data_IF_651033886883
#
_entry.id   IF_651033886883
#
_cell.length_a   1.000
_cell.length_b   1.000
_cell.length_c   1.000
_cell.angle_alpha   90.00
_cell.angle_beta   90.00
_cell.angle_gamma   90.00
#
_symmetry.space_group_name_H-M   'P 1'
#
loop_
_entity.id
_entity.type
_entity.pdbx_description
1 polymer ?
#
# COMPACT_ATOMS: atom_id res chain seq x y z
N UNK A 1 29.75 38.30 -3.88
CA UNK A 1 28.19 38.03 -3.61
C UNK A 1 27.84 37.92 -2.32
N UNK A 2 27.21 38.80 -1.49
CA UNK A 2 27.24 39.27 -0.56
C UNK A 2 26.12 38.58 -0.29
N UNK A 3 25.38 37.19 -0.03
CA UNK A 3 24.18 36.70 0.31
C UNK A 3 23.54 37.71 1.62
N UNK A 4 22.76 38.43 1.36
CA UNK A 4 22.42 38.56 2.68
C UNK A 4 21.24 37.42 3.12
N UNK A 5 22.26 37.13 4.32
CA UNK A 5 21.57 36.00 5.23
C UNK A 5 20.35 36.89 6.43
N UNK A 6 19.25 36.56 6.08
CA UNK A 6 18.02 37.19 6.85
C UNK A 6 18.33 36.02 8.20
N UNK A 7 18.08 36.87 9.36
CA UNK A 7 18.27 36.13 10.87
C UNK A 7 16.90 35.07 10.79
N UNK A 8 16.94 33.99 11.52
CA UNK A 8 15.66 33.04 11.34
C UNK A 8 14.91 33.13 11.91
N UNK A 9 14.51 34.42 12.50
CA UNK A 9 13.57 35.05 12.92
C UNK A 9 12.66 35.96 11.86
N UNK A 10 13.36 36.73 11.16
CA UNK A 10 12.92 37.64 9.98
C UNK A 10 12.10 36.54 9.16
N UNK A 11 13.19 35.20 8.91
CA UNK A 11 12.56 34.33 7.46
C UNK A 11 11.48 33.87 8.66
N UNK A 12 11.37 33.38 9.55
CA UNK A 12 9.79 32.70 10.23
C UNK A 12 8.72 33.69 10.21
N UNK A 13 9.25 34.72 10.27
CA UNK A 13 7.97 35.94 10.25
C UNK A 13 7.23 35.96 9.17
N UNK A 14 8.79 36.28 7.80
CA UNK A 14 8.00 36.35 6.70
C UNK A 14 7.07 34.96 6.41
N UNK A 15 7.88 33.75 6.51
CA UNK A 15 6.75 32.55 6.32
C UNK A 15 6.37 32.44 6.53
N UNK A 16 5.69 32.97 8.14
CA UNK A 16 4.34 32.47 8.88
C UNK A 16 3.03 33.77 8.16
N UNK A 17 3.54 34.98 7.69
CA UNK A 17 2.61 36.19 7.35
C UNK A 17 2.35 36.11 5.31
N UNK A 18 3.66 34.81 4.88
CA UNK A 18 3.17 35.23 3.45
C UNK A 18 3.04 33.71 3.04
N UNK A 19 4.21 32.74 3.36
CA UNK A 19 4.62 31.80 2.69
C UNK A 19 3.41 30.45 3.07
N UNK A 20 3.52 30.24 4.54
CA UNK A 20 2.36 29.44 4.68
C UNK A 20 1.14 29.18 4.86
N UNK A 21 0.56 30.65 4.49
CA UNK A 21 -0.91 31.33 3.93
C UNK A 21 -1.07 30.53 2.62
N UNK A 22 -0.22 31.26 1.62
CA UNK A 22 -0.32 31.10 0.20
C UNK A 22 -0.35 29.32 -0.03
N UNK A 23 0.62 28.55 0.48
CA UNK A 23 0.28 27.20 0.41
C UNK A 23 -0.40 26.70 0.74
N UNK A 24 -1.03 26.98 1.84
CA UNK A 24 -1.93 25.95 2.66
C UNK A 24 -3.96 26.92 1.44
N UNK A 25 -3.78 27.97 0.80
CA UNK A 25 -4.73 28.39 0.41
C UNK A 25 -4.23 27.75 -1.21
N UNK A 26 -3.26 27.62 -1.75
CA UNK A 26 -3.45 26.97 -3.40
C UNK A 26 -3.74 25.65 -3.30
N UNK A 27 -3.02 24.57 -1.86
CA UNK A 27 -3.58 23.55 -1.53
C UNK A 27 -5.04 23.31 -1.19
N UNK A 28 -5.74 23.67 -0.89
CA UNK A 28 -7.23 24.08 -0.43
C UNK A 28 -8.11 24.48 -1.80
N UNK A 29 -7.95 24.96 -2.50
CA UNK A 29 -8.16 25.29 -3.84
C UNK A 29 -7.72 24.47 -4.58
N UNK A 30 -6.72 23.76 -4.84
CA UNK A 30 -6.61 22.34 -5.75
C UNK A 30 -7.82 21.37 -5.32
N UNK A 31 -7.33 21.05 -4.00
CA UNK A 31 -7.99 19.89 -3.21
C UNK A 31 -9.51 20.51 -3.41
N UNK A 32 -10.25 21.46 -3.60
CA UNK A 32 -11.84 21.63 -4.15
C UNK A 32 -12.23 21.27 -5.55
N UNK A 33 -11.16 21.47 -6.30
CA UNK A 33 -11.45 21.25 -8.09
C UNK A 33 -11.41 19.88 -7.97
N UNK A 34 -10.33 18.98 -7.09
CA UNK A 34 -10.33 17.46 -7.63
C UNK A 34 -11.74 16.84 -6.89
N UNK A 35 -12.52 17.62 -5.62
CA UNK A 35 -13.31 16.83 -5.33
C UNK A 35 -14.70 17.43 -5.97
N UNK A 36 -14.72 18.42 -6.31
CA UNK A 36 -15.97 18.94 -7.51
C UNK A 36 -15.76 18.24 -9.20
N UNK A 37 -14.24 17.87 -9.52
CA UNK A 37 -14.43 16.77 -10.31
C UNK A 37 -14.45 15.24 -10.47
N UNK A 38 -14.60 14.80 -9.19
CA UNK A 38 -14.62 13.82 -8.70
C UNK A 38 -16.41 13.44 -8.52
N UNK A 39 -16.76 14.41 -7.92
CA UNK A 39 -18.43 14.70 -7.52
C UNK A 39 -18.86 14.48 -8.97
N UNK A 40 -18.64 15.40 -10.20
CA UNK A 40 -19.10 15.35 -11.51
C UNK A 40 -18.82 13.96 -12.08
N UNK A 41 -17.90 13.19 -11.71
CA UNK A 41 -17.84 11.58 -12.26
C UNK A 41 -18.39 10.31 -11.10
N UNK A 42 -19.56 11.12 -10.66
CA UNK A 42 -20.28 10.15 -9.71
C UNK A 42 -20.49 9.93 -8.09
N UNK A 43 -19.06 10.72 -8.03
CA UNK A 43 -18.79 10.54 -6.51
C UNK A 43 -18.91 9.48 -5.52
N UNK A 44 -18.18 8.25 -6.56
CA UNK A 44 -17.95 7.00 -6.15
C UNK A 44 -16.15 6.85 -5.91
N UNK A 45 -15.87 6.72 -5.52
CA UNK A 45 -13.68 7.18 -5.27
C UNK A 45 -13.12 6.05 -4.47
N UNK A 46 -12.55 5.18 -5.95
CA UNK A 46 -11.35 4.20 -5.05
C UNK A 46 -10.39 4.84 -4.72
N UNK A 47 -9.70 4.95 -3.59
CA UNK A 47 -8.77 5.12 -2.66
C UNK A 47 -7.17 4.26 -2.23
N UNK A 48 -6.46 4.38 -2.57
CA UNK A 48 -5.25 4.01 -1.43
C UNK A 48 -4.43 4.77 -0.43
N UNK A 49 -4.95 4.38 1.12
CA UNK A 49 -4.21 5.09 2.05
C UNK A 49 -3.03 4.38 2.65
N UNK A 50 -2.14 4.90 3.24
CA UNK A 50 -0.94 5.03 4.28
C UNK A 50 -0.40 6.47 5.08
N UNK A 51 0.07 5.51 6.04
CA UNK A 51 0.26 7.01 6.89
C UNK A 51 2.24 6.66 7.10
N UNK A 52 2.39 7.82 7.04
CA UNK A 52 4.17 8.12 7.35
C UNK A 52 4.11 8.93 8.57
N UNK A 53 5.19 8.34 9.11
CA UNK A 53 5.87 8.94 10.83
C UNK A 53 7.15 9.59 10.45
N UNK A 54 7.35 10.93 11.53
CA UNK A 54 8.32 11.78 11.22
C UNK A 54 9.24 10.97 11.62
N UNK A 55 9.04 10.40 12.99
CA UNK A 55 10.56 9.34 13.61
C UNK A 55 10.17 7.75 13.02
N UNK A 56 11.35 6.82 12.84
CA UNK A 56 11.09 5.28 13.27
C UNK A 56 10.16 4.77 14.87
N UNK A 57 9.10 4.01 15.22
CA UNK A 57 9.08 3.25 16.34
C UNK A 57 7.63 4.40 17.02
N UNK A 58 7.84 4.09 18.09
CA UNK A 58 6.55 4.20 19.20
C UNK A 58 6.94 5.73 19.47
N UNK A 59 7.74 6.53 18.81
CA UNK A 59 8.39 7.85 19.76
C UNK A 59 7.70 9.21 18.24
N UNK A 60 7.04 8.47 17.73
CA UNK A 60 6.76 9.72 16.64
C UNK A 60 5.97 10.61 17.45
N UNK A 61 6.57 11.91 16.98
CA UNK A 61 5.42 13.35 17.25
C UNK A 61 4.71 13.02 16.11
N UNK A 62 4.64 13.06 14.38
CA UNK A 62 3.79 13.51 13.57
C UNK A 62 3.61 12.73 12.63
N UNK A 63 2.85 12.24 12.26
CA UNK A 63 2.09 11.54 11.42
C UNK A 63 1.60 11.94 10.60
N UNK A 64 1.75 11.54 9.25
CA UNK A 64 0.42 12.31 8.17
C UNK A 64 0.10 10.92 7.60
N UNK A 65 -0.97 10.84 7.37
CA UNK A 65 -2.09 9.84 6.48
C UNK A 65 -2.13 10.71 5.48
N UNK A 66 -1.46 9.87 3.79
CA UNK A 66 -1.90 10.53 2.24
C UNK A 66 -3.09 9.65 2.31
N UNK A 67 -4.27 10.22 1.45
CA UNK A 67 -5.34 9.34 0.87
C UNK A 67 -4.95 9.67 -1.02
N UNK A 68 -4.74 8.86 -1.73
CA UNK A 68 -4.82 8.65 -3.06
C UNK A 68 -6.21 8.65 -3.90
N UNK A 69 -6.65 8.84 -4.61
CA UNK A 69 -7.61 8.78 -5.69
C UNK A 69 -6.53 7.27 -6.93
N UNK A 70 -7.11 6.24 -7.14
CA UNK A 70 -6.42 5.39 -7.68
C UNK A 70 -6.42 5.26 -9.24
N UNK A 71 -8.01 5.97 -9.44
CA UNK A 71 -8.32 6.29 -11.24
C UNK A 71 -7.24 7.19 -11.90
N UNK A 72 -6.95 7.87 -10.93
CA UNK A 72 -5.84 9.12 -11.44
C UNK A 72 -4.39 9.09 -11.06
N UNK A 73 -4.51 8.38 -10.27
CA UNK A 73 -3.00 8.55 -9.43
C UNK A 73 -2.65 10.29 -8.29
N UNK A 74 -3.92 10.81 -7.73
CA UNK A 74 -3.65 11.89 -7.34
C UNK A 74 -4.09 11.50 -6.09
N UNK A 75 -3.29 12.64 -5.40
CA UNK A 75 -3.44 12.96 -3.63
C UNK A 75 -4.63 13.55 -3.36
N UNK A 76 -5.91 12.86 -2.82
CA UNK A 76 -6.94 13.57 -3.06
C UNK A 76 -7.06 14.40 -1.40
N UNK A 77 -6.12 13.90 -0.38
CA UNK A 77 -6.28 14.28 1.05
C UNK A 77 -5.03 14.21 1.51
N UNK A 78 -4.49 15.16 2.47
CA UNK A 78 -3.06 14.71 3.63
C UNK A 78 -3.39 15.25 4.74
N UNK A 79 -3.78 14.12 5.76
CA UNK A 79 -4.25 14.76 7.00
C UNK A 79 -2.83 14.44 8.09
N UNK A 80 -2.32 15.72 8.70
CA UNK A 80 -1.09 15.77 9.47
C UNK A 80 -1.90 15.19 11.19
N UNK A 81 -1.46 14.71 12.06
CA UNK A 81 -1.69 14.10 13.12
C UNK A 81 -1.10 14.26 14.17
N UNK A 82 -0.62 14.46 14.88
CA UNK A 82 0.34 14.62 16.17
C UNK A 82 -0.17 13.75 17.23
N UNK A 83 0.91 13.12 17.87
CA UNK A 83 1.18 11.75 18.80
C UNK A 83 0.31 12.63 19.86
N UNK A 84 0.53 13.40 20.49
CA UNK A 84 -0.02 13.88 21.94
C UNK A 84 -1.59 14.49 22.01
N UNK A 85 -2.29 14.18 20.83
CA UNK A 85 -3.63 14.21 20.35
C UNK A 85 -4.71 12.99 20.33
N UNK A 86 -4.02 12.40 20.09
CA UNK A 86 -4.45 10.97 19.77
C UNK A 86 -3.87 9.59 21.05
N UNK A 87 -3.63 10.46 21.96
CA UNK A 87 -2.49 9.39 23.01
C UNK A 87 -1.50 8.36 22.41
N UNK A 88 -0.72 9.00 21.91
CA UNK A 88 0.51 8.21 20.94
C UNK A 88 0.68 8.01 19.31
N UNK A 89 1.84 7.82 19.11
CA UNK A 89 1.96 7.08 17.64
C UNK A 89 1.46 6.70 17.03
N UNK A 90 0.80 5.38 17.55
CA UNK A 90 0.09 3.89 17.59
C UNK A 90 -1.21 4.73 17.03
N UNK A 91 -1.84 5.63 17.53
CA UNK A 91 -3.19 5.66 17.01
C UNK A 91 -3.43 6.76 16.08
N UNK A 92 -2.04 7.29 15.38
CA UNK A 92 -2.05 8.49 14.43
C UNK A 92 -2.33 7.78 12.87
N UNK A 93 -2.33 6.73 12.88
CA UNK A 93 -2.34 6.04 11.47
C UNK A 93 -3.84 5.99 11.44
N UNK A 94 -4.88 5.60 12.66
CA UNK A 94 -6.45 5.46 12.48
C UNK A 94 -6.78 6.22 12.62
N UNK A 95 -6.45 7.56 13.31
CA UNK A 95 -7.19 8.98 13.09
C UNK A 95 -7.12 9.19 12.02
N UNK A 96 -6.02 9.53 11.62
CA UNK A 96 -5.49 10.15 10.04
C UNK A 96 -6.15 9.58 8.92
N UNK A 97 -6.36 8.50 8.70
CA UNK A 97 -7.23 7.95 7.91
C UNK A 97 -8.84 8.08 8.33
N UNK A 98 -9.62 8.07 9.57
CA UNK A 98 -10.43 8.92 9.98
C UNK A 98 -10.70 10.26 9.13
N UNK A 99 -9.88 11.11 9.35
CA UNK A 99 -10.17 12.97 9.29
C UNK A 99 -9.93 12.33 7.67
N UNK A 100 -9.08 11.52 6.87
CA UNK A 100 -9.61 11.77 5.57
C UNK A 100 -10.92 11.07 4.99
N UNK A 101 -11.16 10.20 5.79
CA UNK A 101 -12.42 9.80 5.62
C UNK A 101 -14.00 10.78 5.20
N UNK A 102 -14.16 11.32 6.89
CA UNK A 102 -14.90 12.38 7.24
C UNK A 102 -14.97 13.44 6.59
N UNK A 103 -13.83 13.89 5.73
CA UNK A 103 -13.51 15.00 5.18
C UNK A 103 -13.89 14.34 3.85
N UNK A 104 -14.35 13.20 3.09
CA UNK A 104 -14.17 12.94 1.67
C UNK A 104 -15.95 12.92 2.05
N UNK A 105 -16.61 12.50 2.88
CA UNK A 105 -18.07 12.41 3.02
C UNK A 105 -18.23 13.75 3.49
N UNK A 106 -17.86 14.52 4.03
CA UNK A 106 -18.95 15.63 4.46
C UNK A 106 -18.31 16.55 2.99
N UNK A 107 -17.67 16.36 1.48
CA UNK A 107 -17.98 16.88 0.71
C UNK A 107 -18.68 15.49 -0.95
N UNK A 108 -19.16 14.96 -0.07
CA UNK A 108 -20.18 13.94 -1.15
C UNK A 108 -19.26 13.24 -1.85
N UNK A 109 -18.41 12.83 -1.76
CA UNK A 109 -17.98 11.62 -2.02
C UNK A 109 -17.59 10.58 -1.27
N UNK A 110 -18.49 9.80 -1.80
CA UNK A 110 -18.63 8.02 -0.96
C UNK A 110 -17.68 6.74 -1.70
N UNK A 111 -16.52 6.65 -0.84
CA UNK A 111 -15.76 5.53 -0.57
C UNK A 111 -16.20 4.12 -0.91
N UNK A 112 -15.76 3.46 -2.39
CA UNK A 112 -16.15 2.49 -2.77
C UNK A 112 -15.42 1.23 -2.23
N UNK A 113 -13.89 1.34 -2.23
CA UNK A 113 -13.46 0.34 -1.72
C UNK A 113 -11.98 1.33 -1.63
N UNK A 114 -11.48 1.06 -0.37
CA UNK A 114 -9.64 1.47 -0.47
C UNK A 114 -8.82 0.29 0.27
N UNK A 115 -7.56 0.89 -0.90
CA UNK A 115 -6.45 -0.07 -0.59
C UNK A 115 -5.66 0.36 0.47
N UNK A 116 -4.89 -0.42 1.29
CA UNK A 116 -4.56 -0.15 2.73
C UNK A 116 -3.36 -1.68 3.07
N UNK A 117 -1.96 -1.09 3.79
CA UNK A 117 -1.78 -1.70 4.34
C UNK A 117 -2.48 -2.83 5.63
N UNK A 118 -1.88 -3.88 5.93
CA UNK A 118 -2.39 -5.22 6.61
C UNK A 118 -2.45 -4.85 8.03
N UNK A 119 -3.22 -3.89 8.77
CA UNK A 119 -2.85 -3.43 9.88
C UNK A 119 -4.42 -3.43 10.59
N UNK A 120 -4.40 -4.57 11.75
CA UNK A 120 -5.96 -5.10 12.57
C UNK A 120 -6.80 -3.55 12.52
N UNK A 121 -5.61 -2.58 13.77
CA UNK A 121 -6.97 -1.45 14.24
C UNK A 121 -7.68 -0.97 13.14
N UNK A 122 -7.13 -0.55 12.13
CA UNK A 122 -7.40 -0.03 10.53
C UNK A 122 -8.76 -0.97 10.25
N UNK A 123 -8.34 -2.27 9.92
CA UNK A 123 -9.47 -3.85 9.47
C UNK A 123 -10.63 -3.89 10.34
N UNK A 124 -10.05 -3.21 11.97
CA UNK A 124 -11.67 -3.25 12.60
C UNK A 124 -12.24 -1.54 12.35
N UNK A 125 -11.98 -0.61 12.46
CA UNK A 125 -12.19 0.60 12.19
C UNK A 125 -13.09 0.34 10.82
N UNK A 126 -12.59 0.01 9.44
CA UNK A 126 -13.01 -0.24 8.02
C UNK A 126 -14.55 -0.88 8.22
N UNK A 127 -14.27 -1.96 8.77
CA UNK A 127 -15.41 -2.77 8.81
C UNK A 127 -16.66 -1.99 9.52
N UNK A 128 -16.16 -1.47 10.93
CA UNK A 128 -17.48 -0.81 11.31
C UNK A 128 -18.18 0.35 10.62
N UNK A 129 -17.27 1.04 9.17
CA UNK A 129 -17.49 1.74 8.30
C UNK A 129 -18.44 0.99 7.21
N UNK A 130 -18.25 0.13 7.26
CA UNK A 130 -18.80 -0.93 6.28
C UNK A 130 -18.37 -0.73 4.96
N UNK A 131 -17.07 -0.01 5.10
CA UNK A 131 -16.00 0.35 3.70
C UNK A 131 -15.26 -1.09 3.26
N UNK A 132 -15.11 -1.47 1.88
CA UNK A 132 -14.39 -1.99 1.87
C UNK A 132 -12.63 -2.08 1.76
N UNK A 133 -12.36 -3.34 2.22
CA UNK A 133 -11.08 -2.82 2.31
C UNK A 133 -10.34 -3.79 1.30
N UNK A 134 -9.58 -3.11 0.25
CA UNK A 134 -7.92 -4.47 -0.19
C UNK A 134 -6.93 -3.96 0.46
N UNK A 135 -5.95 -5.44 0.39
CA UNK A 135 -4.97 -5.31 0.65
C UNK A 135 -3.85 -4.92 -0.42
N UNK A 136 -2.39 -4.06 -0.13
CA UNK A 136 -1.41 -3.78 -1.11
C UNK A 136 -1.00 -5.23 -1.09
N UNK A 137 -0.50 -5.86 -3.06
CA UNK A 137 -0.10 -6.53 -3.43
C UNK A 137 1.50 -6.48 -3.11
N UNK A 138 2.13 -5.88 -3.22
CA UNK A 138 3.39 -5.65 -2.96
C UNK A 138 4.17 -5.78 -1.58
N UNK A 139 2.93 -5.14 -0.42
CA UNK A 139 3.56 -5.43 0.90
C UNK A 139 2.96 -6.89 1.42
N UNK A 140 2.35 -7.69 0.94
CA UNK A 140 1.44 -9.04 0.66
C UNK A 140 2.89 -9.77 0.56
N UNK A 141 3.43 -9.58 -0.86
CA UNK A 141 4.54 -10.41 -1.59
C UNK A 141 6.33 -10.50 -0.97
N UNK A 142 5.68 -8.70 -0.23
CA UNK A 142 7.49 -8.92 -0.15
C UNK A 142 7.39 -9.30 1.33
N UNK A 143 6.50 -9.17 2.30
CA UNK A 143 6.05 -10.41 3.14
C UNK A 143 6.29 -12.20 3.38
N UNK A 144 5.63 -12.70 1.77
CA UNK A 144 5.50 -13.77 1.49
C UNK A 144 6.99 -14.60 1.15
N UNK A 145 7.85 -13.35 0.32
CA UNK A 145 9.08 -14.00 -0.46
C UNK A 145 10.21 -13.79 0.86
N UNK A 146 10.16 -12.86 1.78
CA UNK A 146 10.91 -12.86 2.94
C UNK A 146 10.81 -14.50 3.26
N UNK A 147 9.75 -15.02 3.93
CA UNK A 147 10.03 -16.31 3.83
C UNK A 147 10.13 -17.32 3.18
N UNK A 148 10.03 -17.90 2.79
CA UNK A 148 10.20 -18.27 1.24
C UNK A 148 11.85 -17.99 0.69
N UNK A 149 12.21 -16.83 0.69
CA UNK A 149 13.75 -16.36 0.56
C UNK A 149 14.51 -17.33 1.73
N UNK A 150 13.99 -17.20 3.09
CA UNK A 150 14.81 -17.93 4.15
C UNK A 150 14.58 -19.08 4.18
N UNK A 151 13.55 -19.89 3.89
CA UNK A 151 13.08 -21.36 3.29
C UNK A 151 14.41 -21.78 2.36
N UNK A 152 14.40 -21.10 1.33
CA UNK A 152 15.15 -21.62 0.01
C UNK A 152 16.66 -21.49 0.22
N UNK A 153 17.59 -20.96 1.74
CA UNK A 153 18.74 -20.70 1.88
C UNK A 153 18.70 -22.51 2.80
N UNK A 154 18.08 -22.89 2.74
CA UNK A 154 17.99 -24.71 3.40
C UNK A 154 18.35 -25.20 2.39
N UNK A 155 19.64 -26.36 2.62
CA UNK A 155 20.24 -27.69 1.76
C UNK A 155 19.31 -28.66 1.31
N UNK A 156 18.07 -28.75 1.74
CA UNK A 156 17.17 -29.49 1.33
C UNK A 156 15.96 -28.58 0.52
N UNK A 157 16.10 -27.68 0.39
CA UNK A 157 15.12 -26.30 -0.51
C UNK A 157 16.04 -25.73 -1.66
N UNK A 158 17.28 -25.64 -2.20
CA UNK A 158 18.10 -25.45 -2.75
C UNK A 158 17.06 -25.32 -4.11
N UNK A 159 15.99 -26.26 -5.05
CA UNK A 159 15.59 -26.18 -5.86
C UNK A 159 14.71 -24.65 -5.80
N UNK A 160 14.23 -24.69 -4.88
CA UNK A 160 12.69 -23.68 -4.27
C UNK A 160 13.77 -21.96 -4.99
N UNK A 161 15.08 -21.75 -4.81
CA UNK A 161 15.71 -20.55 -5.27
C UNK A 161 15.47 -20.47 -6.97
N UNK A 162 15.23 -21.12 -7.60
CA UNK A 162 14.19 -21.14 -9.58
C UNK A 162 13.23 -20.70 -9.39
N UNK A 163 12.51 -20.89 -8.38
CA UNK A 163 11.03 -20.61 -8.08
C UNK A 163 10.30 -19.20 -7.97
N UNK A 164 11.48 -18.70 -6.78
CA UNK A 164 10.96 -17.67 -5.96
C UNK A 164 10.21 -16.16 -6.96
N UNK A 165 11.34 -16.56 -8.45
CA UNK A 165 10.32 -15.13 -8.96
C UNK A 165 9.33 -15.50 -9.78
N UNK A 166 9.06 -17.10 -10.20
CA UNK A 166 7.62 -17.34 -10.86
C UNK A 166 6.47 -17.51 -9.25
N UNK A 167 6.86 -17.75 -8.38
CA UNK A 167 5.90 -17.32 -6.86
C UNK A 167 5.42 -16.14 -6.88
N UNK A 168 6.68 -15.36 -7.08
CA UNK A 168 6.31 -13.83 -7.14
C UNK A 168 5.21 -13.40 -7.97
N UNK A 169 5.41 -14.08 -9.26
CA UNK A 169 4.66 -13.54 -10.82
C UNK A 169 3.33 -13.59 -10.50
N UNK A 170 3.42 -14.98 -9.90
CA UNK A 170 1.94 -15.52 -9.57
C UNK A 170 1.19 -14.80 -8.61
N UNK A 171 1.23 -14.17 -7.65
CA UNK A 171 0.78 -13.56 -6.50
C UNK A 171 0.29 -12.36 -7.38
N UNK A 172 0.95 -11.99 -7.75
CA UNK A 172 0.49 -10.54 -8.74
C UNK A 172 -0.41 -10.88 -9.45
N UNK A 173 -0.35 -12.39 -10.73
CA UNK A 173 -1.24 -12.91 -11.60
C UNK A 173 -2.43 -12.93 -11.01
N UNK A 174 -2.49 -14.03 -9.63
CA UNK A 174 -3.26 -14.44 -8.81
C UNK A 174 -4.67 -13.02 -8.66
N UNK A 175 -3.62 -12.07 -8.07
CA UNK A 175 -4.53 -10.48 -7.80
C UNK A 175 -5.32 -10.19 -8.78
N UNK A 176 -4.76 -9.76 -9.95
CA UNK A 176 -5.56 -9.07 -11.03
C UNK A 176 -5.91 -9.51 -11.97
N UNK A 177 -5.78 -11.06 -12.01
CA UNK A 177 -6.70 -11.45 -13.34
C UNK A 177 -7.93 -11.81 -13.30
N UNK A 178 -8.65 -11.27 -11.88
CA UNK A 178 -9.93 -11.64 -11.73
C UNK A 178 -10.36 -10.79 -10.27
N UNK A 179 -11.48 -9.93 -10.12
CA UNK A 179 -12.17 -8.77 -8.88
C UNK A 179 -12.37 -10.07 -7.90
N UNK A 180 -13.32 -11.45 -8.33
CA UNK A 180 -13.63 -12.22 -7.41
C UNK A 180 -11.96 -12.90 -6.10
N UNK A 181 -12.53 -12.75 -4.90
CA UNK A 181 -11.61 -13.18 -3.95
C UNK A 181 -11.32 -14.74 -4.03
N UNK A 182 -12.67 -15.47 -3.88
CA UNK A 182 -12.35 -17.22 -4.25
C UNK A 182 -11.59 -17.49 -4.96
N UNK A 183 -11.75 -16.82 -6.57
CA UNK A 183 -11.08 -16.95 -7.85
C UNK A 183 -9.61 -16.63 -7.07
N UNK A 184 -9.49 -15.27 -6.96
CA UNK A 184 -8.08 -15.45 -6.55
C UNK A 184 -7.25 -16.57 -5.66
N UNK A 185 -8.19 -16.85 -4.49
CA UNK A 185 -7.62 -18.27 -3.94
C UNK A 185 -7.35 -19.47 -4.64
N UNK A 186 -8.24 -19.59 -5.41
CA UNK A 186 -8.46 -21.07 -6.37
C UNK A 186 -6.74 -20.97 -7.30
N UNK A 187 -6.74 -19.21 -7.94
CA UNK A 187 -5.42 -19.47 -8.79
C UNK A 187 -4.25 -19.60 -8.09
N UNK A 188 -4.30 -18.93 -6.36
CA UNK A 188 -3.23 -18.56 -5.90
C UNK A 188 -2.86 -20.18 -5.42
N UNK A 189 -3.49 -20.72 -4.62
CA UNK A 189 -3.28 -22.40 -4.75
C UNK A 189 -2.90 -23.44 -5.31
N UNK A 190 -2.94 -22.53 -6.73
CA UNK A 190 -2.89 -23.67 -7.96
C UNK A 190 -1.44 -23.55 -8.60
N UNK A 191 -0.64 -22.35 -7.84
CA UNK A 191 0.78 -22.58 -7.82
C UNK A 191 1.53 -24.02 -7.29
N UNK A 192 1.10 -24.22 -6.47
CA UNK A 192 1.64 -25.83 -5.62
C UNK A 192 1.37 -26.56 -6.57
N UNK A 193 0.98 -26.92 -7.59
CA UNK A 193 0.55 -27.74 -8.79
C UNK A 193 1.72 -27.03 -9.74
N UNK A 194 1.62 -25.89 -10.01
CA UNK A 194 2.73 -25.66 -11.23
C UNK A 194 4.27 -25.62 -10.64
N UNK A 195 4.33 -26.09 -9.30
CA UNK A 195 5.61 -26.73 -8.76
C UNK A 195 5.99 -27.72 -9.14
N UNK A 196 4.94 -28.62 -9.31
CA UNK A 196 5.41 -29.66 -9.54
C UNK A 196 4.99 -30.16 -11.56
N UNK A 197 4.71 -29.31 -12.21
CA UNK A 197 4.30 -29.85 -13.34
C UNK A 197 3.07 -29.82 -13.44
N UNK A 198 1.59 -30.01 -12.65
CA UNK A 198 0.36 -30.31 -12.87
C UNK A 198 -0.20 -28.99 -13.33
N UNK A 199 -0.88 -28.94 -13.90
CA UNK A 199 -1.79 -27.80 -14.77
C UNK A 199 -2.89 -28.00 -14.64
N UNK A 200 -3.75 -29.45 -14.19
CA UNK A 200 -4.72 -29.62 -14.35
C UNK A 200 -5.29 -29.47 -12.88
N UNK A 201 -6.46 -29.13 -12.47
CA UNK A 201 -6.95 -28.96 -10.59
C UNK A 201 -8.19 -29.20 -10.40
N UNK A 202 -8.36 -29.54 -8.79
CA UNK A 202 -9.46 -30.02 -8.65
C UNK A 202 -10.58 -29.26 -8.43
N UNK A 203 -9.86 -27.57 -8.15
CA UNK A 203 -10.91 -26.36 -7.95
C UNK A 203 -11.52 -26.14 -8.75
N UNK A 204 -13.03 -26.50 -8.57
CA UNK A 204 -13.87 -26.12 -9.86
C UNK A 204 -13.66 -23.99 -10.72
N UNK A 205 -13.10 -23.98 -9.49
CA UNK A 205 -12.63 -22.70 -9.79
C UNK A 205 -11.76 -21.93 -10.83
N UNK A 206 -10.71 -22.80 -10.65
CA UNK A 206 -9.68 -22.91 -11.88
C UNK A 206 -9.25 -24.15 -11.91
N UNK A 207 -9.83 -25.09 -13.05
CA UNK A 207 -9.80 -26.22 -13.12
C UNK A 207 -8.50 -26.75 -13.89
N UNK A 208 -8.50 -25.49 -14.98
CA UNK A 208 -6.85 -25.79 -15.11
C UNK A 208 -5.84 -24.46 -15.61
N UNK A 209 -5.04 -24.75 -16.12
CA UNK A 209 -4.03 -23.43 -16.45
C UNK A 209 -4.65 -22.42 -17.96
N UNK A 210 -4.56 -21.42 -17.71
CA UNK A 210 -4.67 -20.58 -18.75
C UNK A 210 -3.29 -20.06 -19.54
N UNK A 211 -2.59 -21.31 -19.56
CA UNK A 211 -1.30 -20.85 -20.25
C UNK A 211 -0.81 -22.57 -21.30
N UNK A 212 -0.54 -22.17 -22.43
CA UNK A 212 0.01 -23.39 -23.12
C UNK A 212 0.95 -23.73 -22.35
N UNK A 213 1.56 -25.63 -21.80
CA UNK A 213 2.45 -26.38 -21.49
C UNK A 213 3.80 -25.88 -21.81
N UNK A 214 4.69 -25.25 -21.32
CA UNK A 214 5.77 -25.33 -21.49
C UNK A 214 6.63 -26.40 -21.34
N UNK A 215 7.09 -27.31 -22.86
CA UNK A 215 7.84 -28.57 -22.49
C UNK A 215 9.52 -27.96 -21.83
N UNK A 216 10.10 -28.54 -21.06
CA UNK A 216 11.11 -28.55 -21.09
C UNK A 216 11.93 -29.41 -20.93
N UNK A 217 13.43 -29.39 -21.26
CA UNK A 217 14.54 -30.21 -20.99
C UNK A 217 15.07 -30.64 -19.88
N UNK A 218 15.16 -29.82 -18.66
CA UNK A 218 15.26 -29.75 -17.67
C UNK A 218 14.60 -30.77 -16.29
N UNK A 219 14.99 -31.82 -16.53
CA UNK A 219 13.99 -33.01 -15.35
C UNK A 219 14.17 -32.83 -14.19
N UNK A 220 15.03 -31.75 -13.67
CA UNK A 220 15.35 -31.42 -12.15
C UNK A 220 14.57 -29.79 -11.64
N UNK A 221 13.82 -29.24 -12.95
CA UNK A 221 13.18 -28.12 -12.85
C UNK A 221 12.23 -28.16 -11.49
N UNK A 222 11.68 -29.46 -11.54
CA UNK A 222 10.18 -29.50 -10.80
C UNK A 222 10.57 -30.21 -9.75
N UNK A 223 9.49 -29.64 -8.48
CA UNK A 223 9.43 -30.53 -7.25
C UNK A 223 9.23 -31.72 -7.02
N UNK A 224 9.47 -32.72 -6.72
CA UNK A 224 9.22 -34.18 -6.40
C UNK A 224 7.85 -34.32 -5.65
N UNK A 225 6.63 -34.91 -6.13
CA UNK A 225 5.92 -35.03 -4.85
C UNK A 225 6.29 -35.52 -3.74
N UNK A 226 5.92 -35.38 -2.37
CA UNK A 226 5.98 -35.64 -0.88
C UNK A 226 7.45 -35.32 -0.87
N UNK A 227 7.89 -34.62 -1.51
CA UNK A 227 9.25 -33.62 -1.14
C UNK A 227 9.07 -33.07 0.31
N UNK A 228 10.33 -33.02 0.93
CA UNK A 228 10.12 -32.04 2.23
C UNK A 228 9.98 -30.69 1.81
N UNK A 229 10.48 -29.81 0.36
CA UNK A 229 10.63 -28.94 0.15
C UNK A 229 9.09 -28.72 -0.31
N UNK A 230 8.49 -29.53 -1.00
CA UNK A 230 7.33 -29.34 -1.03
C UNK A 230 6.29 -29.19 -0.15
N UNK A 231 6.29 -29.70 1.01
CA UNK A 231 5.47 -30.02 2.22
C UNK A 231 5.69 -28.26 2.63
N UNK A 232 7.21 -27.81 2.81
CA UNK A 232 7.52 -27.11 3.95
C UNK A 232 6.90 -26.07 2.88
N UNK A 233 7.18 -25.50 1.80
CA UNK A 233 6.66 -24.34 0.55
C UNK A 233 4.90 -24.27 0.94
N UNK A 234 4.21 -25.32 0.51
CA UNK A 234 2.59 -25.73 0.78
C UNK A 234 2.45 -25.26 2.00
N UNK A 235 2.96 -25.71 3.06
CA UNK A 235 2.72 -25.21 4.22
C UNK A 235 2.76 -23.10 4.31
N UNK A 236 3.21 -22.69 3.96
CA UNK A 236 3.86 -21.32 3.97
C UNK A 236 2.50 -20.81 3.36
N UNK A 237 2.45 -21.33 2.02
CA UNK A 237 1.92 -20.74 0.28
C UNK A 237 -0.17 -21.22 0.96
N UNK A 238 -0.19 -22.39 1.28
CA UNK A 238 -1.88 -22.52 1.96
C UNK A 238 -1.91 -22.26 3.23
N UNK A 239 -1.23 -21.64 3.97
CA UNK A 239 -1.61 -20.91 5.31
C UNK A 239 -3.04 -20.19 5.32
N UNK A 240 -4.15 -20.43 6.21
CA UNK A 240 -5.31 -19.57 6.26
C UNK A 240 -4.76 -18.47 6.63
N UNK A 241 -4.34 -17.84 6.93
CA UNK A 241 -4.09 -16.52 6.97
C UNK A 241 -3.32 -15.77 5.68
N UNK A 242 -2.73 -16.60 4.57
CA UNK A 242 -2.12 -16.12 3.63
C UNK A 242 -3.59 -16.43 2.50
N UNK A 243 -4.17 -17.38 2.73
CA UNK A 243 -5.44 -17.35 2.04
C UNK A 243 -6.47 -16.32 2.26
N UNK A 244 -6.59 -16.03 3.50
CA UNK A 244 -7.14 -15.08 3.56
C UNK A 244 -6.92 -13.51 3.33
N UNK A 245 -5.69 -13.39 3.18
CA UNK A 245 -4.94 -12.02 2.45
C UNK A 245 -5.53 -11.76 0.99
N UNK A 246 -4.98 -13.20 0.80
CA UNK A 246 -5.24 -13.63 -1.45
C UNK A 246 -6.50 -13.50 -1.68
N UNK A 247 -7.36 -13.43 -1.00
CA UNK A 247 -9.07 -13.08 -1.35
C UNK A 247 -9.29 -11.84 -0.97
N UNK A 248 -8.47 -10.74 -0.52
CA UNK A 248 -8.48 -9.45 -0.58
C UNK A 248 -7.37 -8.51 -1.11
N UNK A 249 -6.55 -9.23 -1.77
CA UNK A 249 -5.44 -8.73 -2.71
C UNK A 249 -6.12 -7.52 -4.06
N UNK A 250 -5.51 -5.87 -4.20
CA UNK A 250 -6.34 -5.04 -4.67
C UNK A 250 -5.81 -5.90 -5.95
N UNK A 251 -7.45 -5.39 -7.35
CA UNK A 251 -7.03 -5.96 -8.48
C UNK A 251 -6.64 -5.19 -9.21
N UNK A 252 -6.85 -4.08 -9.51
CA UNK A 252 -6.75 -3.16 -10.44
C UNK A 252 -5.63 -1.62 -9.57
N UNK A 253 -5.07 -1.83 -8.79
CA UNK A 253 -4.07 -0.72 -8.36
C UNK A 253 -3.00 -0.94 -7.01
N UNK A 254 -1.47 -0.72 -7.68
CA UNK A 254 -0.61 -0.78 -6.86
C UNK A 254 -0.23 0.23 -6.45
N UNK A 255 0.40 0.14 -4.76
CA UNK A 255 -0.22 1.74 -4.18
C UNK A 255 1.77 1.88 -4.35
N UNK A 256 2.22 1.57 -5.39
CA UNK A 256 3.94 2.46 -5.75
C UNK A 256 3.77 3.52 -5.69
N UNK A 257 2.39 4.03 -6.16
CA UNK A 257 2.76 5.58 -6.56
C UNK A 257 2.44 6.44 -5.70
N UNK A 258 2.24 5.72 -4.08
CA UNK A 258 2.12 6.36 -3.01
C UNK A 258 2.79 6.49 -2.17
N UNK A 259 3.73 5.01 -2.55
CA UNK A 259 5.39 5.41 -2.08
C UNK A 259 6.25 5.99 -2.39
N UNK A 260 6.10 6.22 -3.86
CA UNK A 260 6.64 7.23 -4.77
C UNK A 260 6.66 8.51 -4.08
N UNK A 261 5.14 8.84 -3.76
CA UNK A 261 5.00 10.11 -3.04
C UNK A 261 5.66 10.46 -2.10
N UNK A 262 5.39 9.26 -0.99
CA UNK A 262 5.99 9.65 0.54
C UNK A 262 7.04 9.75 0.32
N UNK A 263 8.30 8.88 -0.66
CA UNK A 263 9.48 9.21 -0.65
C UNK A 263 9.78 10.25 -1.70
N UNK A 264 8.65 11.23 -2.74
CA UNK A 264 9.28 12.70 -2.57
C UNK A 264 8.61 13.26 -1.56
N UNK A 265 8.22 13.24 -0.35
CA UNK A 265 7.74 13.94 1.01
C UNK A 265 9.33 14.13 1.61
N UNK A 266 9.80 12.58 1.67
CA UNK A 266 11.08 13.08 2.41
C UNK A 266 12.07 14.40 1.44
N UNK A 267 11.97 15.24 0.08
CA UNK A 267 12.82 16.25 -0.02
C UNK A 267 12.04 16.88 0.58
N UNK A 268 11.53 17.54 0.90
CA UNK A 268 10.70 19.00 1.76
C UNK A 268 10.33 18.59 2.90
N UNK A 269 9.97 17.18 3.59
CA UNK A 269 10.51 17.12 4.68
C UNK A 269 11.79 16.26 5.12
N UNK A 270 12.46 16.14 5.69
CA UNK A 270 13.48 15.09 5.65
C UNK A 270 13.07 14.78 7.47
N UNK A 271 13.51 13.38 7.90
CA UNK A 271 12.97 12.74 9.11
C UNK A 271 14.49 13.44 10.09
N UNK A 272 15.34 13.95 9.83
CA UNK A 272 16.19 14.51 10.22
C UNK A 272 16.36 16.03 10.77
N UNK A 273 15.14 16.60 10.00
CA UNK A 273 14.82 17.54 10.45
C UNK A 273 13.71 18.13 11.04
N UNK A 274 14.19 19.05 12.13
CA UNK A 274 12.91 18.86 12.78
C UNK A 274 11.96 20.47 12.77
N UNK A 275 10.24 19.67 12.39
CA UNK A 275 9.47 20.89 11.72
C UNK A 275 8.33 21.67 13.02
N UNK A 276 7.73 22.61 12.57
CA UNK A 276 6.77 22.96 13.53
C UNK A 276 5.93 22.43 13.14
N UNK A 277 4.50 22.07 13.78
CA UNK A 277 3.18 21.41 13.16
C UNK A 277 3.13 22.37 11.77
N UNK A 278 3.10 23.48 11.63
CA UNK A 278 2.83 24.31 10.36
C UNK A 278 3.98 24.27 9.21
N UNK A 279 4.86 24.30 9.39
CA UNK A 279 5.88 23.83 8.81
C UNK A 279 5.88 22.09 8.11
N UNK A 280 5.73 21.39 9.36
CA UNK A 280 5.01 19.72 8.41
C UNK A 280 4.31 19.68 7.71
N UNK A 281 3.26 20.69 7.76
CA UNK A 281 2.21 20.62 6.53
C UNK A 281 2.26 21.53 6.11
N UNK A 282 2.99 22.48 5.71
CA UNK A 282 3.30 23.30 4.36
C UNK A 282 4.08 22.60 3.82
N UNK A 283 5.10 21.46 4.11
CA UNK A 283 6.05 21.03 3.49
C UNK A 283 5.29 19.84 2.58
N UNK A 284 4.71 19.37 3.44
CA UNK A 284 3.65 18.33 2.49
C UNK A 284 2.70 18.69 1.70
N UNK A 285 1.73 20.00 1.83
CA UNK A 285 1.41 20.61 0.95
C UNK A 285 2.59 21.02 -0.02
N UNK A 286 3.55 21.25 0.16
CA UNK A 286 4.38 21.81 -1.42
C UNK A 286 5.04 20.54 -1.88
N UNK A 287 5.01 19.36 -1.49
CA UNK A 287 5.29 18.38 -2.07
C UNK A 287 4.50 17.98 -3.26
N UNK A 288 2.96 18.11 -3.60
CA UNK A 288 1.65 17.92 -4.67
C UNK A 288 2.48 18.50 -5.83
N UNK A 289 3.11 19.55 -6.20
CA UNK A 289 3.36 20.10 -7.32
C UNK A 289 4.45 19.00 -8.05
N UNK A 290 5.10 18.40 -7.35
CA UNK A 290 6.20 17.77 -7.70
C UNK A 290 5.46 16.48 -8.92
N UNK A 291 4.36 16.01 -8.37
CA UNK A 291 3.67 14.79 -8.61
C UNK A 291 2.68 15.15 -10.29
#
# INVERSE_FOLDING_TARGET
MQLEIFQYETFRRHARHYLEPAIIHKWKTDQLKIFQQLHHQGGKVTVAGDMRADSPGHSAKFGSYTLMHLGSNTIVDFQLVQSNEVGGSYHMEKEGLKRCLDHLESNDLAVEYIVTDRHPQIQKFLRERNIEQFYDVWHFEKGLSKKLVKLSQNKDCKLLKRWLQSIKNHVYWSATSTTSGPDKVARWTSVVNHLQNIHVHDDPLFPKCEHPERATTDENKWLKPDSITLHKVEKILNNKRVLKDVQKLSHHYQTSSLESFHSLILRFAPNNVVFPFMGMLCSSHASQREC
#
